data_IF_696679346724
#
_entry.id   IF_696679346724
#
_cell.length_a   1.000
_cell.length_b   1.000
_cell.length_c   1.000
_cell.angle_alpha   90.00
_cell.angle_beta   90.00
_cell.angle_gamma   90.00
#
_symmetry.space_group_name_H-M   'P 1'
#
loop_
_entity.id
_entity.type
_entity.pdbx_description
1 polymer ?
#
# COMPACT_ATOMS: atom_id res chain seq x y z
N UNK A 1 29.19 -43.02 60.76
CA UNK A 1 28.86 -43.43 59.35
C UNK A 1 27.58 -43.19 58.75
N UNK A 2 27.14 -41.92 57.91
CA UNK A 2 26.05 -41.48 57.15
C UNK A 2 26.22 -41.57 56.32
N UNK A 3 25.57 -41.92 55.54
CA UNK A 3 25.22 -42.31 54.11
C UNK A 3 24.32 -41.08 53.61
N UNK A 4 24.67 -39.90 52.78
CA UNK A 4 24.27 -39.12 52.40
C UNK A 4 23.40 -39.62 50.64
N UNK A 5 22.50 -40.03 50.51
CA UNK A 5 21.85 -40.42 48.69
C UNK A 5 21.54 -38.93 48.16
N UNK A 6 22.45 -38.81 47.12
CA UNK A 6 22.39 -37.79 46.01
C UNK A 6 20.79 -37.98 45.04
N UNK A 7 19.83 -37.48 45.54
CA UNK A 7 18.68 -37.46 44.48
C UNK A 7 19.06 -36.32 42.93
N UNK A 8 19.27 -36.81 41.84
CA UNK A 8 19.43 -36.03 40.44
C UNK A 8 17.77 -36.10 39.68
N UNK A 9 17.97 -35.05 39.89
CA UNK A 9 16.46 -34.14 39.69
C UNK A 9 16.70 -34.40 38.11
N UNK A 10 16.08 -34.99 37.28
CA UNK A 10 16.03 -34.94 35.64
C UNK A 10 15.31 -33.57 34.95
N UNK A 11 15.54 -32.57 34.33
CA UNK A 11 14.58 -31.56 34.32
C UNK A 11 14.45 -32.06 32.76
N UNK A 12 13.15 -32.20 32.46
CA UNK A 12 12.38 -32.23 31.15
C UNK A 12 12.20 -30.82 30.01
N UNK A 13 13.04 -30.19 29.59
CA UNK A 13 12.58 -29.09 28.83
C UNK A 13 12.16 -29.32 27.74
N UNK A 14 11.05 -29.09 28.15
CA UNK A 14 9.56 -28.91 26.80
C UNK A 14 9.83 -27.87 26.05
N UNK A 15 10.77 -28.09 24.62
CA UNK A 15 10.63 -27.60 23.51
C UNK A 15 9.37 -27.28 22.67
N UNK A 16 8.97 -26.15 23.50
CA UNK A 16 7.29 -25.95 22.62
C UNK A 16 7.45 -25.62 20.79
N UNK A 17 7.55 -25.88 20.23
CA UNK A 17 7.38 -25.66 18.68
C UNK A 17 6.25 -24.91 18.45
N UNK A 18 6.43 -23.75 17.72
CA UNK A 18 5.45 -22.55 17.37
C UNK A 18 4.35 -23.57 16.85
N UNK A 19 2.94 -23.68 17.44
CA UNK A 19 2.16 -23.97 16.65
C UNK A 19 1.71 -22.97 15.56
N UNK A 20 2.09 -23.53 14.35
CA UNK A 20 1.33 -23.15 12.61
C UNK A 20 0.08 -23.11 13.32
N UNK A 21 -1.06 -22.52 13.39
CA UNK A 21 -2.71 -22.87 13.25
C UNK A 21 -2.84 -22.96 12.02
N UNK A 22 -2.37 -23.69 11.62
CA UNK A 22 -2.98 -24.51 10.07
C UNK A 22 -4.38 -24.93 10.24
N UNK A 23 -5.43 -23.84 9.75
CA UNK A 23 -6.87 -24.11 9.37
C UNK A 23 -7.23 -25.51 9.01
N UNK A 24 -7.54 -26.40 10.02
CA UNK A 24 -7.58 -27.82 9.41
C UNK A 24 -8.93 -28.05 8.41
N UNK A 25 -8.13 -28.25 7.21
CA UNK A 25 -9.42 -28.84 6.28
C UNK A 25 -9.25 -27.53 5.14
N UNK A 26 -8.67 -26.67 5.15
CA UNK A 26 -8.30 -25.51 4.31
C UNK A 26 -7.49 -26.17 2.73
N UNK A 27 -7.88 -26.46 1.62
CA UNK A 27 -6.77 -26.59 0.46
C UNK A 27 -6.16 -25.20 -0.15
N UNK A 28 -4.88 -24.89 0.05
CA UNK A 28 -4.25 -23.73 -0.86
C UNK A 28 -4.62 -24.01 -2.27
N UNK A 29 -5.50 -22.55 -2.57
CA UNK A 29 -5.61 -22.72 -3.98
C UNK A 29 -4.58 -22.40 -4.87
N UNK A 30 -3.21 -21.69 -4.66
CA UNK A 30 -2.05 -22.20 -5.16
C UNK A 30 -1.06 -22.71 -5.12
N UNK A 31 -0.05 -23.33 -5.87
CA UNK A 31 0.94 -24.25 -5.91
C UNK A 31 1.88 -23.28 -5.10
N UNK A 32 2.45 -24.11 -4.21
CA UNK A 32 3.43 -23.50 -3.68
C UNK A 32 5.01 -23.49 -4.69
N UNK A 33 4.98 -23.72 -5.76
CA UNK A 33 5.83 -23.66 -6.69
C UNK A 33 5.44 -21.62 -7.44
N UNK A 34 4.67 -21.54 -6.90
CA UNK A 34 3.97 -20.23 -7.35
C UNK A 34 4.06 -18.98 -6.47
N UNK A 35 4.97 -19.38 -4.78
CA UNK A 35 5.31 -18.81 -4.11
C UNK A 35 6.62 -18.64 -3.56
N UNK A 36 6.65 -17.21 -3.37
CA UNK A 36 8.34 -17.22 -2.64
C UNK A 36 8.40 -18.26 -1.83
N UNK A 37 7.56 -18.43 -0.44
CA UNK A 37 7.98 -19.46 0.48
C UNK A 37 6.33 -19.69 0.75
N UNK A 38 6.51 -21.82 0.75
CA UNK A 38 5.77 -22.06 0.67
C UNK A 38 4.54 -22.15 1.86
N UNK A 39 3.39 -22.31 1.64
CA UNK A 39 2.22 -21.98 2.29
C UNK A 39 2.23 -20.35 2.98
N UNK A 40 2.73 -19.19 2.21
CA UNK A 40 2.75 -18.06 2.55
C UNK A 40 2.55 -16.96 1.72
N UNK A 41 1.88 -16.40 1.82
CA UNK A 41 1.77 -15.35 0.58
C UNK A 41 2.10 -14.00 1.17
N UNK A 42 3.59 -14.00 0.60
CA UNK A 42 4.29 -12.89 1.21
C UNK A 42 4.43 -11.76 0.07
N UNK A 43 3.81 -10.63 0.70
CA UNK A 43 3.73 -9.05 0.46
C UNK A 43 4.24 -7.64 0.41
N UNK A 44 4.86 -7.28 -0.16
CA UNK A 44 5.39 -6.05 0.15
C UNK A 44 4.25 -4.71 0.14
N UNK A 45 4.67 -3.86 1.30
CA UNK A 45 3.78 -3.25 1.95
C UNK A 45 4.98 -1.86 1.74
N UNK A 46 4.04 0.13 2.18
CA UNK A 46 4.92 0.88 2.34
C UNK A 46 3.61 1.96 3.76
N UNK A 47 4.08 1.03 4.76
CA UNK A 47 2.83 1.56 5.60
C UNK A 47 2.78 2.75 6.29
N UNK A 48 2.79 3.69 5.74
CA UNK A 48 2.73 5.30 5.59
C UNK A 48 1.83 5.92 5.27
N UNK A 49 0.67 5.58 5.28
CA UNK A 49 -0.44 6.27 4.23
C UNK A 49 -1.77 5.78 5.38
N UNK A 50 -1.80 6.28 6.28
CA UNK A 50 -3.06 5.76 6.95
C UNK A 50 -4.29 6.72 6.22
N UNK A 51 -5.42 6.58 6.41
CA UNK A 51 -5.57 5.30 7.32
C UNK A 51 -5.91 3.54 5.93
N UNK A 52 -5.12 3.73 4.67
CA UNK A 52 -4.90 2.60 4.12
C UNK A 52 -3.66 1.47 4.48
N UNK A 53 -2.88 1.98 4.85
CA UNK A 53 -2.15 0.49 5.24
C UNK A 53 -0.88 1.81 6.28
N UNK A 54 -0.66 1.77 7.49
CA UNK A 54 -0.13 2.61 8.47
C UNK A 54 0.37 1.51 9.68
N UNK A 55 1.63 1.87 10.71
CA UNK A 55 1.82 1.03 11.79
C UNK A 55 0.96 1.78 13.05
N UNK A 56 0.21 1.48 13.67
CA UNK A 56 -0.48 1.95 14.43
C UNK A 56 0.79 2.46 16.03
N UNK A 57 0.17 2.90 16.83
CA UNK A 57 1.22 3.07 18.25
C UNK A 57 1.50 1.88 19.15
N UNK A 58 1.33 0.87 19.02
CA UNK A 58 1.77 -0.53 19.43
C UNK A 58 2.46 -0.96 18.57
N UNK A 59 2.85 -0.60 16.92
CA UNK A 59 4.14 -1.02 16.37
C UNK A 59 3.44 -2.26 15.11
N UNK A 60 1.83 -2.52 15.20
CA UNK A 60 1.13 -3.11 14.77
C UNK A 60 0.74 -2.27 13.24
N UNK A 61 0.85 -3.07 12.16
CA UNK A 61 -0.04 -2.78 11.04
C UNK A 61 -0.90 -3.07 11.28
N UNK A 62 -2.07 -2.14 10.11
CA UNK A 62 -3.62 -1.90 9.88
C UNK A 62 -3.80 -0.95 8.50
N UNK A 63 -4.98 -1.01 8.62
CA UNK A 63 -5.42 -0.22 8.01
C UNK A 63 -6.53 -1.32 6.77
N UNK A 64 -6.78 -0.47 6.12
CA UNK A 64 -7.86 -0.93 4.69
C UNK A 64 -6.93 -2.57 4.16
N UNK A 65 -5.93 -1.85 3.68
CA UNK A 65 -5.13 -2.73 2.31
C UNK A 65 -5.01 -3.81 3.50
N UNK A 66 -3.85 -3.86 4.63
CA UNK A 66 -3.97 -4.69 5.77
C UNK A 66 -4.75 -5.86 5.90
N UNK A 67 -5.65 -5.13 6.18
CA UNK A 67 -7.28 -6.32 6.07
C UNK A 67 -7.34 -6.97 5.21
N UNK A 68 -7.13 -6.25 3.90
CA UNK A 68 -7.85 -7.18 2.18
C UNK A 68 -6.63 -7.91 2.01
N UNK A 69 -5.72 -7.67 2.34
CA UNK A 69 -4.44 -8.89 2.17
C UNK A 69 -4.58 -9.81 3.27
N UNK A 70 -4.79 -9.60 4.42
CA UNK A 70 -5.43 -10.67 5.18
C UNK A 70 -6.36 -11.92 4.99
N UNK A 71 -7.46 -11.07 4.38
CA UNK A 71 -8.35 -11.82 4.02
C UNK A 71 -8.24 -12.24 2.85
N UNK A 72 -7.43 -12.12 1.76
CA UNK A 72 -6.93 -12.16 0.38
C UNK A 72 -6.13 -14.29 1.00
N UNK A 73 -5.05 -13.81 1.92
CA UNK A 73 -4.17 -14.95 1.99
C UNK A 73 -4.73 -15.73 3.45
N UNK A 74 -6.51 -15.51 3.63
CA UNK A 74 -6.90 -16.25 4.56
C UNK A 74 -7.61 -17.26 3.44
N UNK A 75 -8.59 -16.82 2.42
CA UNK A 75 -9.15 -17.49 1.46
C UNK A 75 -8.20 -18.52 0.72
N UNK A 76 -7.23 -17.94 0.06
CA UNK A 76 -6.22 -18.51 -0.43
C UNK A 76 -5.63 -19.56 0.76
N UNK A 77 -5.80 -19.81 1.89
CA UNK A 77 -5.28 -20.89 2.54
C UNK A 77 -4.34 -20.53 2.72
N UNK A 78 -3.27 -19.00 2.71
CA UNK A 78 -2.08 -19.15 3.02
C UNK A 78 -1.48 -18.02 4.17
N UNK A 79 -0.74 -18.84 4.69
CA UNK A 79 -0.22 -17.33 5.60
C UNK A 79 0.18 -16.11 5.33
N UNK A 80 -0.60 -14.74 5.58
CA UNK A 80 0.48 -13.74 5.41
C UNK A 80 1.18 -12.82 6.18
N UNK A 81 2.23 -12.51 5.28
CA UNK A 81 3.52 -12.11 5.72
C UNK A 81 3.99 -10.97 5.33
N UNK A 82 4.49 -9.92 5.26
CA UNK A 82 4.66 -8.38 5.31
C UNK A 82 6.06 -7.77 5.38
N UNK A 83 6.47 -7.57 3.85
CA UNK A 83 7.15 -7.03 3.78
C UNK A 83 7.23 -5.41 4.34
N UNK A 84 8.27 -4.71 4.84
CA UNK A 84 7.76 -3.01 4.63
C UNK A 84 8.84 -2.50 3.95
N UNK A 85 8.77 -1.78 3.15
CA UNK A 85 9.65 -1.74 1.92
C UNK A 85 9.12 -0.55 1.44
N UNK A 86 10.50 0.75 0.74
CA UNK A 86 9.79 1.99 0.58
C UNK A 86 9.34 1.75 -0.93
N UNK A 87 8.45 2.44 -1.40
CA UNK A 87 7.76 2.34 -2.76
C UNK A 87 8.66 2.13 -4.47
N UNK A 88 9.83 2.74 -4.41
CA UNK A 88 10.85 2.94 -5.36
C UNK A 88 11.43 1.33 -5.39
N UNK A 89 11.57 0.72 -4.24
CA UNK A 89 12.18 -0.91 -4.42
C UNK A 89 10.52 -1.72 -4.80
N UNK A 90 9.83 -1.53 -4.30
CA UNK A 90 8.70 -2.59 -4.61
C UNK A 90 8.49 -3.23 -6.49
N UNK A 91 8.36 -2.77 -7.37
CA UNK A 91 8.32 -3.05 -8.72
C UNK A 91 9.78 -3.97 -8.34
N UNK A 92 10.95 -3.39 -8.60
CA UNK A 92 12.41 -4.40 -9.06
C UNK A 92 12.34 -5.05 -7.90
N UNK A 93 11.77 -5.10 -6.99
CA UNK A 93 11.90 -6.34 -6.06
C UNK A 93 10.90 -7.52 -6.10
N UNK A 94 9.45 -7.15 -6.88
CA UNK A 94 8.49 -8.08 -7.35
C UNK A 94 9.11 -8.94 -8.96
N UNK A 95 9.27 -7.95 -9.46
CA UNK A 95 10.74 -9.08 -10.69
C UNK A 95 11.62 -9.88 -10.11
N UNK A 96 12.26 -9.38 -9.31
CA UNK A 96 13.54 -10.19 -8.58
C UNK A 96 12.94 -11.64 -8.04
N UNK A 97 11.59 -11.77 -7.43
CA UNK A 97 10.68 -12.60 -6.69
C UNK A 97 11.49 -12.50 -5.44
N UNK A 98 11.20 -11.47 -4.74
CA UNK A 98 11.38 -11.33 -2.89
C UNK A 98 10.11 -11.32 -2.40
N UNK A 99 9.06 -11.09 -3.41
CA UNK A 99 7.72 -11.14 -2.54
C UNK A 99 6.47 -11.55 -3.44
N UNK A 100 5.28 -11.75 -3.58
CA UNK A 100 4.54 -12.49 -4.26
C UNK A 100 3.63 -11.27 -5.10
N UNK A 101 3.37 -10.14 -3.97
CA UNK A 101 2.41 -9.79 -4.21
C UNK A 101 2.59 -8.20 -3.75
N UNK A 102 2.20 -6.74 -4.27
CA UNK A 102 2.47 -5.72 -3.77
C UNK A 102 1.37 -5.27 -2.97
N UNK A 103 1.07 -4.76 -2.29
CA UNK A 103 -0.10 -4.70 -1.25
C UNK A 103 0.42 -3.42 -1.11
N UNK A 104 0.33 -1.86 -1.57
CA UNK A 104 0.45 -0.61 -1.05
C UNK A 104 -0.10 0.21 -1.57
N UNK A 105 -1.39 0.09 -3.02
CA UNK A 105 -2.10 1.03 -3.15
C UNK A 105 -1.75 1.23 -4.57
N UNK A 106 -0.46 0.63 -5.29
CA UNK A 106 -0.02 0.94 -6.64
C UNK A 106 -0.94 1.13 -7.59
N UNK A 107 -0.80 2.40 -8.69
CA UNK A 107 -1.79 2.76 -9.49
C UNK A 107 -1.84 2.20 -10.91
N UNK A 108 -2.37 1.83 -11.26
CA UNK A 108 -2.85 1.07 -12.65
C UNK A 108 -2.11 1.73 -13.93
N UNK A 109 -0.96 1.27 -14.26
CA UNK A 109 -0.85 2.53 -15.86
C UNK A 109 -0.55 1.59 -16.64
N UNK A 110 -0.95 1.81 -17.90
CA UNK A 110 -0.59 0.97 -18.75
C UNK A 110 0.98 0.04 -19.13
N UNK A 111 1.83 1.04 -18.88
CA UNK A 111 2.95 0.87 -18.15
C UNK A 111 3.59 -0.03 -17.97
N UNK A 112 2.99 -0.09 -16.44
CA UNK A 112 3.08 -1.07 -15.42
C UNK A 112 2.32 -2.46 -15.98
N UNK A 113 0.74 -2.58 -16.25
CA UNK A 113 0.29 -3.38 -17.00
C UNK A 113 1.24 -4.00 -17.75
N UNK A 114 2.36 -3.55 -18.48
CA UNK A 114 2.79 -4.51 -19.62
C UNK A 114 4.26 -5.27 -18.77
N UNK A 115 4.39 -4.96 -17.51
CA UNK A 115 5.45 -5.79 -17.25
C UNK A 115 4.97 -6.49 -15.70
N UNK A 116 3.64 -6.41 -15.27
CA UNK A 116 3.19 -7.80 -14.79
C UNK A 116 1.84 -7.61 -14.76
N UNK A 117 1.21 -8.55 -13.79
CA UNK A 117 -0.08 -8.90 -13.53
C UNK A 117 -0.96 -7.73 -12.66
N UNK A 118 -2.03 -6.99 -12.83
CA UNK A 118 -2.23 -6.58 -11.76
C UNK A 118 -3.94 -6.32 -11.88
N UNK A 119 -4.66 -6.34 -10.76
CA UNK A 119 -6.09 -6.21 -10.58
C UNK A 119 -6.61 -5.00 -9.74
N UNK A 120 -7.04 -4.52 -10.65
CA UNK A 120 -7.84 -3.03 -10.27
C UNK A 120 -8.77 -3.49 -9.32
N UNK A 121 -9.09 -3.03 -8.05
CA UNK A 121 -9.79 -3.21 -7.10
C UNK A 121 -10.52 -2.10 -6.50
N UNK A 122 -9.81 -0.58 -6.63
CA UNK A 122 -10.44 0.55 -6.10
C UNK A 122 -10.09 1.68 -7.02
N UNK A 123 -10.44 2.81 -6.90
CA UNK A 123 -10.19 3.75 -7.73
C UNK A 123 -9.57 5.24 -6.65
N UNK A 124 -8.46 5.76 -6.72
CA UNK A 124 -8.25 7.26 -5.85
C UNK A 124 -7.78 8.20 -6.98
N UNK A 125 -7.90 9.40 -6.17
CA UNK A 125 -7.35 10.09 -6.50
C UNK A 125 -5.87 10.71 -5.82
N UNK A 126 -5.21 12.18 -6.16
CA UNK A 126 -4.46 13.12 -5.39
C UNK A 126 -4.48 14.40 -4.67
N UNK A 127 -4.07 14.28 -3.51
CA UNK A 127 -4.32 15.64 -3.08
C UNK A 127 -3.37 16.58 -2.47
N UNK A 128 -3.11 17.68 -2.96
CA UNK A 128 -2.03 18.97 -2.33
C UNK A 128 -2.35 19.38 -1.00
N UNK A 129 -1.69 18.97 0.10
CA UNK A 129 -1.57 19.31 1.45
C UNK A 129 -0.59 20.47 1.47
N UNK A 130 -1.15 21.36 2.53
CA UNK A 130 -0.29 22.67 2.91
C UNK A 130 -0.23 23.24 4.08
N UNK A 131 0.27 23.96 4.74
CA UNK A 131 0.48 24.35 6.30
C UNK A 131 -1.12 24.64 6.40
N UNK A 132 -1.44 24.30 7.99
CA UNK A 132 -2.71 24.49 8.49
C UNK A 132 -3.15 26.23 8.09
N UNK A 133 -4.85 26.45 7.55
CA UNK A 133 -5.01 28.28 7.18
C UNK A 133 -4.73 27.92 6.11
N UNK A 134 -4.39 27.34 4.90
CA UNK A 134 -3.33 27.45 3.72
C UNK A 134 -2.37 29.41 3.33
N UNK A 135 -1.83 29.68 4.06
CA UNK A 135 -1.56 30.67 3.98
C UNK A 135 -0.68 31.44 2.89
N UNK A 136 -0.37 30.39 1.79
CA UNK A 136 -0.21 30.44 0.83
C UNK A 136 -1.34 30.64 -1.19
N UNK A 137 -2.49 30.37 -0.01
CA UNK A 137 -3.78 30.62 -0.87
C UNK A 137 -3.66 29.58 -1.97
N UNK A 138 -3.01 28.36 -2.24
CA UNK A 138 -2.80 27.66 -3.09
C UNK A 138 -4.96 26.61 -3.55
N UNK A 139 -5.42 27.05 -4.61
CA UNK A 139 -6.57 27.01 -4.84
C UNK A 139 -6.53 26.32 -6.51
N UNK A 140 -5.48 26.33 -6.82
CA UNK A 140 -5.63 25.82 -8.20
C UNK A 140 -4.20 25.25 -8.64
N UNK A 141 -3.99 24.40 -9.42
CA UNK A 141 -2.47 23.95 -10.05
C UNK A 141 -1.53 24.42 -9.70
N UNK A 142 -1.67 25.91 -10.58
CA UNK A 142 -0.45 26.51 -11.43
C UNK A 142 -0.36 27.77 -10.05
N UNK A 143 -1.09 27.27 -8.61
CA UNK A 143 -0.50 28.16 -8.06
C UNK A 143 1.05 27.92 -6.94
N UNK A 144 0.94 26.36 -7.73
CA UNK A 144 2.32 25.76 -7.13
C UNK A 144 3.79 26.06 -7.68
N UNK A 145 3.31 26.87 -9.13
CA UNK A 145 4.66 27.51 -9.25
C UNK A 145 6.02 28.40 -9.03
N UNK A 146 6.78 27.83 -8.92
CA UNK A 146 7.96 28.49 -8.71
C UNK A 146 8.32 28.15 -6.76
N UNK A 147 7.10 26.96 -6.11
CA UNK A 147 7.49 26.78 -4.90
C UNK A 147 8.02 25.04 -4.80
N UNK A 148 8.54 25.01 -3.72
CA UNK A 148 9.20 23.83 -2.92
C UNK A 148 7.65 22.76 -2.90
N UNK A 149 7.73 21.62 -3.76
CA UNK A 149 6.92 20.40 -3.69
C UNK A 149 7.17 19.51 -3.03
N UNK A 150 6.67 18.69 -2.11
CA UNK A 150 7.26 17.36 -1.80
C UNK A 150 6.31 16.28 -2.37
N UNK A 151 7.19 15.30 -2.61
CA UNK A 151 6.36 13.93 -2.97
C UNK A 151 7.12 13.00 -3.17
N UNK A 152 6.55 11.44 -2.98
CA UNK A 152 6.94 10.06 -2.77
C UNK A 152 7.90 10.13 -4.14
N UNK A 153 9.17 9.72 -3.77
CA UNK A 153 10.16 8.90 -4.87
C UNK A 153 9.42 7.73 -5.55
N UNK A 154 9.31 8.13 -6.97
CA UNK A 154 9.18 6.47 -7.72
C UNK A 154 7.40 6.56 -7.90
N UNK A 155 6.73 7.17 -7.17
CA UNK A 155 5.25 7.13 -7.39
C UNK A 155 4.50 7.63 -8.32
N UNK A 156 3.37 7.53 -8.54
CA UNK A 156 1.96 8.04 -9.47
C UNK A 156 2.24 9.71 -9.30
N UNK A 157 2.24 9.41 -7.62
CA UNK A 157 1.90 10.89 -7.44
C UNK A 157 3.55 12.09 -7.91
N UNK A 158 4.22 11.44 -8.37
CA UNK A 158 5.89 12.01 -8.44
C UNK A 158 5.45 12.23 -10.44
N UNK A 159 5.06 11.50 -10.73
CA UNK A 159 4.58 11.61 -12.42
C UNK A 159 3.96 12.33 -12.54
N UNK A 160 2.90 12.32 -12.27
CA UNK A 160 2.00 13.19 -12.19
C UNK A 160 2.03 15.03 -12.11
N UNK A 161 2.98 15.08 -10.88
CA UNK A 161 3.60 16.46 -10.14
C UNK A 161 4.11 16.79 -11.41
N UNK A 162 5.40 15.45 -12.35
CA UNK A 162 6.21 16.39 -13.53
C UNK A 162 5.51 16.77 -14.74
N UNK A 163 4.18 15.94 -14.84
CA UNK A 163 3.84 16.16 -16.18
C UNK A 163 2.42 17.73 -15.53
N UNK A 164 2.04 17.67 -14.37
CA UNK A 164 1.61 19.24 -14.38
C UNK A 164 2.69 19.88 -14.39
N UNK A 165 3.61 20.21 -13.65
CA UNK A 165 4.86 21.35 -14.12
C UNK A 165 5.43 21.29 -15.57
N UNK A 166 5.26 20.53 -16.39
CA UNK A 166 5.46 20.89 -17.92
C UNK A 166 4.41 21.70 -18.08
N UNK A 167 3.51 21.22 -18.04
CA UNK A 167 1.68 22.28 -18.41
C UNK A 167 2.25 23.50 -17.84
N UNK A 168 2.94 23.90 -16.25
CA UNK A 168 2.51 25.41 -15.84
C UNK A 168 3.98 26.25 -16.27
N UNK A 169 5.53 25.40 -16.63
CA UNK A 169 5.91 25.84 -17.55
C UNK A 169 6.11 25.77 -18.99
N UNK A 170 4.68 25.56 -19.67
CA UNK A 170 4.28 25.70 -20.93
C UNK A 170 3.79 27.32 -21.36
N UNK A 171 3.05 27.40 -19.60
CA UNK A 171 2.42 28.77 -19.75
C UNK A 171 2.81 29.60 -19.04
N UNK A 172 4.61 30.12 -18.98
CA UNK A 172 5.39 30.85 -19.25
C UNK A 172 5.45 31.05 -17.69
N UNK A 173 5.15 29.97 -16.94
CA UNK A 173 5.32 29.99 -15.05
C UNK A 173 6.83 29.70 -14.92
N UNK A 174 7.20 29.57 -13.61
CA UNK A 174 8.20 29.21 -12.97
C UNK A 174 7.96 27.96 -12.64
N UNK A 175 8.94 26.87 -13.06
CA UNK A 175 8.79 25.31 -12.69
C UNK A 175 8.77 25.26 -10.97
N UNK A 176 7.63 24.23 -10.72
CA UNK A 176 7.55 23.22 -9.57
C UNK A 176 8.82 22.84 -8.93
N UNK A 177 9.64 23.56 -8.21
CA UNK A 177 10.51 23.08 -6.95
C UNK A 177 10.35 21.42 -6.35
N UNK A 178 10.11 19.94 -7.15
CA UNK A 178 9.96 19.00 -7.16
C UNK A 178 10.82 18.15 -5.89
N UNK A 179 10.44 18.23 -4.76
CA UNK A 179 11.15 17.48 -3.48
C UNK A 179 10.77 15.90 -3.73
N UNK A 180 12.08 14.82 -3.96
CA UNK A 180 11.71 13.56 -3.69
C UNK A 180 11.78 13.36 -2.21
N UNK A 181 11.12 12.50 -1.63
CA UNK A 181 11.46 11.29 0.06
C UNK A 181 11.15 10.18 -0.39
N UNK A 182 11.48 9.69 0.33
CA UNK A 182 11.51 8.20 0.09
C UNK A 182 10.31 7.33 0.61
N UNK A 183 9.60 7.99 1.38
CA UNK A 183 7.88 8.15 1.85
C UNK A 183 7.04 9.14 2.04
N UNK A 184 5.88 8.78 2.14
CA UNK A 184 4.67 10.11 2.55
C UNK A 184 5.02 10.88 3.84
N UNK A 185 5.78 9.77 4.74
CA UNK A 185 5.57 10.38 6.40
C UNK A 185 6.59 11.38 6.56
N UNK A 186 7.86 10.98 5.63
CA UNK A 186 9.10 11.95 5.49
C UNK A 186 8.42 13.08 4.38
N UNK A 187 7.83 13.14 3.17
CA UNK A 187 7.19 14.06 3.01
C UNK A 187 6.35 15.18 3.70
N UNK A 188 5.55 14.80 4.30
CA UNK A 188 4.92 15.39 5.24
C UNK A 188 5.12 15.90 6.61
N UNK A 189 6.67 15.43 7.44
CA UNK A 189 7.28 16.04 8.19
C UNK A 189 8.39 17.28 7.42
N UNK A 190 9.10 17.00 5.78
CA UNK A 190 9.27 18.25 5.32
C UNK A 190 8.25 19.24 5.16
N UNK A 191 6.93 18.90 5.15
CA UNK A 191 6.09 19.94 5.04
C UNK A 191 5.86 20.53 6.57
N UNK A 192 5.85 19.79 7.65
CA UNK A 192 6.16 20.67 8.90
C UNK A 192 6.99 21.36 9.09
N UNK A 193 8.15 20.95 8.78
CA UNK A 193 9.82 21.98 9.18
C UNK A 193 9.44 22.74 7.95
N UNK A 194 8.76 22.85 7.39
CA UNK A 194 9.06 24.25 6.12
C UNK A 194 9.67 24.61 4.97
N UNK A 195 10.39 22.89 4.98
CA UNK A 195 11.61 22.52 3.91
C UNK A 195 10.75 22.27 2.62
N UNK A 196 9.41 22.36 2.46
CA UNK A 196 8.20 22.22 1.50
C UNK A 196 7.33 23.26 1.78
N UNK A 197 6.41 23.71 0.65
CA UNK A 197 5.32 24.73 0.89
C UNK A 197 4.12 24.11 0.80
N UNK A 198 4.01 22.90 0.10
CA UNK A 198 3.06 21.64 -0.02
C UNK A 198 3.69 20.02 -0.58
N UNK A 199 2.92 19.22 0.22
CA UNK A 199 3.50 17.98 -0.33
C UNK A 199 2.18 17.26 -1.03
N UNK A 200 2.44 16.40 -1.73
CA UNK A 200 1.35 15.63 -2.63
C UNK A 200 1.12 13.85 -2.13
N UNK A 201 0.37 13.59 -1.97
CA UNK A 201 -0.26 12.19 -1.81
C UNK A 201 -1.58 12.13 -2.12
N UNK A 202 -1.85 10.53 -1.49
CA UNK A 202 -3.21 9.95 -2.03
C UNK A 202 -4.61 10.95 -1.67
N UNK A 203 -5.87 10.89 -1.93
CA UNK A 203 -6.52 11.49 -1.23
C UNK A 203 -7.12 11.16 0.03
N UNK A 204 -7.64 9.84 0.41
CA UNK A 204 -7.54 9.33 1.74
C UNK A 204 -6.31 10.25 2.63
N UNK A 205 -5.43 9.47 2.38
CA UNK A 205 -3.84 9.85 3.01
C UNK A 205 -4.19 11.45 3.35
N UNK A 206 -4.31 12.35 2.41
CA UNK A 206 -4.25 13.94 3.07
C UNK A 206 -5.58 14.41 3.62
N UNK A 207 -6.54 13.64 3.34
CA UNK A 207 -7.99 13.67 4.36
C UNK A 207 -7.22 13.41 5.54
N UNK A 208 -7.00 12.05 6.06
CA UNK A 208 -6.34 11.84 7.20
C UNK A 208 -5.71 12.42 8.20
N UNK A 209 -4.41 13.50 7.48
CA UNK A 209 -3.26 14.23 7.51
C UNK A 209 -3.76 15.44 8.19
N UNK A 210 -4.87 15.98 7.17
CA UNK A 210 -6.30 17.12 7.52
C UNK A 210 -6.84 17.25 8.82
N UNK A 211 -7.11 15.94 9.34
CA UNK A 211 -7.74 15.62 10.25
C UNK A 211 -7.08 15.80 12.03
N UNK A 212 -5.64 15.58 11.52
CA UNK A 212 -5.12 15.43 12.95
C UNK A 212 -4.44 17.04 13.00
N UNK A 213 -4.90 17.88 11.94
CA UNK A 213 -5.01 19.46 11.97
C UNK A 213 -3.91 20.15 11.92
N UNK A 214 -2.94 19.30 11.45
CA UNK A 214 -1.58 19.97 11.08
C UNK A 214 -1.35 20.69 10.16
N UNK A 215 -2.48 20.39 8.65
CA UNK A 215 -2.67 20.90 7.33
C UNK A 215 -3.15 21.02 6.82
N UNK A 216 -4.02 21.46 5.86
CA UNK A 216 -5.03 21.44 5.00
C UNK A 216 -4.86 20.98 3.64
N UNK A 217 -5.79 19.80 3.66
CA UNK A 217 -6.32 19.63 1.39
C UNK A 217 -6.79 20.62 0.95
N UNK A 218 -5.35 21.30 0.19
CA UNK A 218 -5.48 22.63 -0.65
C UNK A 218 -6.68 22.12 -2.06
N UNK A 219 -5.88 21.46 -2.88
CA UNK A 219 -6.19 20.09 -4.07
C UNK A 219 -6.45 19.28 -3.62
N UNK A 220 -7.57 18.50 -4.34
CA UNK A 220 -8.19 17.00 -4.18
C UNK A 220 -8.60 16.50 -5.21
N UNK A 221 -9.10 15.17 -5.29
CA UNK A 221 -9.53 14.71 -6.58
C UNK A 221 -8.64 14.82 -7.95
N UNK A 222 -7.26 15.31 -7.41
CA UNK A 222 -6.22 15.41 -9.18
C UNK A 222 -6.33 13.99 -9.60
N UNK A 223 -6.40 13.78 -10.74
CA UNK A 223 -5.74 12.64 -11.42
C UNK A 223 -6.47 11.05 -10.96
N UNK A 224 -7.77 11.14 -10.96
CA UNK A 224 -8.62 10.22 -10.59
C UNK A 224 -8.22 8.94 -11.34
N UNK A 225 -7.53 7.77 -10.59
CA UNK A 225 -6.68 6.64 -11.29
C UNK A 225 -6.81 5.08 -10.70
N UNK A 226 -7.28 3.99 -11.41
CA UNK A 226 -7.36 3.05 -10.77
C UNK A 226 -6.30 2.49 -9.61
N UNK A 227 -6.63 2.08 -8.90
CA UNK A 227 -5.56 1.02 -7.46
C UNK A 227 -5.41 0.05 -7.78
N UNK A 228 -4.43 -0.95 -7.95
CA UNK A 228 -4.07 -2.42 -8.13
C UNK A 228 -3.53 -3.36 -6.98
N UNK A 229 -3.62 -4.64 -7.16
CA UNK A 229 -2.99 -5.31 -6.39
C UNK A 229 -2.12 -5.50 -7.76
N UNK A 230 -0.30 -6.11 -7.71
CA UNK A 230 0.31 -6.41 -8.57
C UNK A 230 1.25 -7.55 -7.97
N UNK A 231 0.72 -8.58 -8.89
CA UNK A 231 1.19 -9.58 -8.74
C UNK A 231 2.73 -10.27 -9.36
N UNK A 232 3.15 -11.53 -8.95
CA UNK A 232 4.14 -12.02 -9.81
C UNK A 232 4.07 -12.94 -10.87
N UNK A 233 2.41 -13.33 -10.46
CA UNK A 233 2.51 -14.61 -11.58
C UNK A 233 1.05 -14.73 -11.78
N UNK A 234 0.60 -15.14 -13.15
CA UNK A 234 -0.56 -14.95 -13.62
C UNK A 234 -1.20 -16.48 -12.69
N UNK A 235 -1.00 -16.81 -12.53
CA UNK A 235 -1.72 -18.29 -11.86
C UNK A 235 -1.83 -17.73 -10.26
N UNK A 236 -1.38 -16.94 -9.91
CA UNK A 236 -1.76 -16.06 -8.20
C UNK A 236 -2.65 -15.21 -8.33
N UNK A 237 -2.18 -14.29 -9.60
CA UNK A 237 -3.16 -13.20 -9.78
C UNK A 237 -4.67 -13.91 -10.45
N UNK A 238 -4.81 -15.10 -10.86
CA UNK A 238 -6.43 -15.55 -11.10
C UNK A 238 -6.77 -15.99 -9.93
N UNK A 239 -6.12 -16.74 -8.95
CA UNK A 239 -6.46 -17.16 -7.66
C UNK A 239 -7.22 -15.92 -6.87
N UNK A 240 -6.28 -14.35 -7.12
CA UNK A 240 -6.77 -13.50 -6.09
C UNK A 240 -7.91 -13.02 -6.63
N UNK A 241 -7.77 -12.96 -8.73
CA UNK A 241 -9.47 -12.69 -8.62
C UNK A 241 -11.00 -13.52 -8.72
N UNK A 242 -10.46 -15.11 -8.44
CA UNK A 242 -11.19 -15.48 -7.38
C UNK A 242 -11.82 -15.61 -6.32
N UNK A 243 -10.70 -14.75 -5.39
CA UNK A 243 -11.46 -14.41 -3.86
C UNK A 243 -11.67 -13.13 -4.05
N UNK A 244 -11.18 -12.08 -4.80
CA UNK A 244 -12.02 -10.78 -4.98
C UNK A 244 -13.58 -10.94 -5.34
N UNK A 245 -14.19 -11.86 -6.57
CA UNK A 245 -15.27 -12.08 -6.96
C UNK A 245 -16.05 -13.02 -5.76
N UNK A 246 -15.50 -13.64 -4.76
CA UNK A 246 -16.31 -14.31 -3.79
C UNK A 246 -16.23 -12.96 -2.10
N UNK A 247 -15.46 -12.59 -2.29
CA UNK A 247 -15.71 -11.07 -1.37
C UNK A 247 -17.03 -10.02 -1.92
N UNK A 248 -17.10 -10.37 -3.11
CA UNK A 248 -18.08 -9.17 -4.01
C UNK A 248 -19.27 -9.82 -3.95
N UNK A 249 -19.19 -10.94 -4.18
CA UNK A 249 -20.86 -12.03 -4.00
C UNK A 249 -21.52 -11.93 -2.42
N UNK A 250 -20.54 -12.63 -1.39
CA UNK A 250 -20.77 -12.37 -0.01
C UNK A 250 -20.83 -11.04 0.36
N UNK A 251 -20.38 -9.64 -0.21
CA UNK A 251 -20.40 -8.67 0.78
C UNK A 251 -19.50 -8.35 0.95
N UNK A 252 -18.61 -8.80 1.85
CA UNK A 252 -17.51 -8.85 2.20
C UNK A 252 -16.57 -7.86 1.68
N UNK A 253 -16.41 -7.98 0.51
CA UNK A 253 -15.40 -6.47 -0.61
C UNK A 253 -16.21 -4.78 -0.33
N UNK A 254 -17.39 -5.01 -0.14
CA UNK A 254 -18.40 -4.16 -0.30
C UNK A 254 -18.05 -3.47 1.48
N UNK A 255 -18.46 -4.64 2.31
CA UNK A 255 -18.47 -3.79 3.72
C UNK A 255 -17.09 -3.35 4.09
N UNK A 256 -15.48 -3.64 3.61
CA UNK A 256 -14.50 -3.44 4.02
C UNK A 256 -14.33 -1.56 3.10
N UNK A 257 -14.83 -1.94 1.68
CA UNK A 257 -14.60 -0.19 1.38
C UNK A 257 -15.61 0.72 1.69
N UNK A 258 -16.92 0.48 2.15
CA UNK A 258 -17.59 1.25 3.03
C UNK A 258 -16.83 1.82 4.19
N UNK A 259 -16.75 0.97 5.23
CA UNK A 259 -15.53 1.05 6.12
C UNK A 259 -14.61 2.16 6.22
N UNK A 260 -13.72 1.94 5.16
CA UNK A 260 -12.98 3.24 4.89
C UNK A 260 -13.41 4.44 4.01
N UNK A 261 -14.71 5.03 4.09
CA UNK A 261 -15.35 5.33 2.99
C UNK A 261 -14.90 5.47 1.48
N UNK A 262 -14.88 4.39 0.70
CA UNK A 262 -14.18 3.94 -0.45
C UNK A 262 -15.22 3.72 -1.37
N UNK A 263 -15.81 3.82 -2.23
CA UNK A 263 -16.45 3.36 -3.28
C UNK A 263 -16.08 2.18 -3.79
N UNK A 264 -17.36 1.45 -3.30
CA UNK A 264 -16.92 -0.10 -3.99
C UNK A 264 -16.61 -0.61 -5.66
N UNK A 265 -15.65 -0.98 -5.97
CA UNK A 265 -15.90 -1.72 -7.42
C UNK A 265 -17.19 -2.51 -7.81
N UNK A 266 -18.04 -1.85 -8.84
CA UNK A 266 -19.45 -3.42 -9.04
C UNK A 266 -18.61 -4.06 -10.32
N UNK A 267 -17.86 -4.07 -10.88
CA UNK A 267 -17.28 -4.82 -12.07
C UNK A 267 -17.06 -6.06 -11.23
N UNK A 268 -16.82 -7.07 -12.15
CA UNK A 268 -16.26 -8.44 -12.08
C UNK A 268 -14.79 -7.87 -12.01
N UNK A 269 -13.89 -8.40 -11.23
CA UNK A 269 -12.77 -8.73 -10.60
C UNK A 269 -11.80 -8.91 -12.07
N UNK A 270 -10.70 -8.70 -12.56
CA UNK A 270 -10.17 -9.30 -13.48
C UNK A 270 -8.27 -9.04 -13.81
N UNK A 271 -7.59 -9.94 -14.39
CA UNK A 271 -6.61 -9.31 -14.43
C UNK A 271 -6.24 -8.40 -15.91
N UNK A 272 -5.47 -7.71 -15.27
CA UNK A 272 -4.71 -6.40 -16.54
C UNK A 272 -3.24 -6.85 -16.87
N UNK A 273 -2.68 -7.60 -17.85
CA UNK A 273 -1.33 -7.63 -17.09
C UNK A 273 -1.20 -8.19 -18.94
N UNK A 274 0.34 -8.52 -18.96
CA UNK A 274 0.95 -9.22 -20.28
C UNK A 274 0.61 -10.31 -20.77
N UNK A 275 0.31 -10.74 -22.01
CA UNK A 275 -0.87 -11.68 -22.27
C UNK A 275 -1.93 -11.82 -22.27
N UNK A 276 -3.08 -10.50 -21.68
CA UNK A 276 -4.29 -11.11 -21.36
C UNK A 276 -5.11 -10.40 -22.40
#
# INVERSE_FOLDING_TARGET
>A
MTIRTLLIAAGLTLLALPAAAQTAGCKPAVADSELVKPGTLVMSTNPTLPPMQFVDSNGQLKGMRITLGNEIAKRLCLTPEYVRIEFSAMIPGLQAGRWDLINTGIFWTEERAKMMPMINYESQAISVSVSKGNPLKITKPEDLSGRPVGVELGGFEERKLRELDKTIVAKGLKPIEIKTFDNFATAYQALRAGQTEASVAIDPTAAEYSKRGDFDRALHGLFPTPVALAMKSKPLSEAVVAVLNDMQKDGSYKALMEEYGLLPNEGAFKVNGPGM
#
